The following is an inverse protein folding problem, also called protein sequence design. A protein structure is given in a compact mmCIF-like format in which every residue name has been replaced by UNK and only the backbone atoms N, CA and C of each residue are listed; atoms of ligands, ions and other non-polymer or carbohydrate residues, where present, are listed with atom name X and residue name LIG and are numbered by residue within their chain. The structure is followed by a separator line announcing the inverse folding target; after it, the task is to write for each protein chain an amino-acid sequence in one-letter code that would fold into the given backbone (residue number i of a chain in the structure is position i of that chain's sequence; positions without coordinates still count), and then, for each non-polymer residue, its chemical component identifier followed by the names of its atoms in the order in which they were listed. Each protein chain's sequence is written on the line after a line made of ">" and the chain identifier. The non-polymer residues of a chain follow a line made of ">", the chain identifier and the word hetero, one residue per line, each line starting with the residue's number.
data_IF_785576794192
#
_entry.id   IF_785576794192
#
_cell.length_a   1.000
_cell.length_b   1.000
_cell.length_c   1.000
_cell.angle_alpha   90.00
_cell.angle_beta   90.00
_cell.angle_gamma   90.00
#
_symmetry.space_group_name_H-M   'P 1'
#
loop_
_entity.id
_entity.type
_entity.pdbx_description
1 polymer ?
#
# COMPACT_ATOMS: atom_id res chain seq x y z
N UNK A 1 38.71 1.59 54.50
CA UNK A 1 37.45 1.81 53.87
C UNK A 1 38.00 3.46 53.68
N UNK A 2 38.30 3.62 52.55
CA UNK A 2 38.87 4.95 52.19
C UNK A 2 37.70 5.59 51.82
N UNK A 3 37.29 7.25 52.26
CA UNK A 3 36.27 8.06 51.37
C UNK A 3 37.21 8.34 50.53
N UNK A 4 36.54 8.22 49.21
CA UNK A 4 36.80 8.97 48.31
C UNK A 4 36.13 10.51 48.12
N UNK A 5 37.18 11.01 48.00
CA UNK A 5 36.78 12.85 48.23
C UNK A 5 35.79 13.29 47.11
N UNK A 6 34.99 14.27 47.86
CA UNK A 6 34.08 14.78 46.69
C UNK A 6 34.53 15.51 45.71
N UNK A 7 35.11 15.92 44.91
CA UNK A 7 36.17 16.17 43.90
C UNK A 7 36.16 14.93 43.25
N UNK A 8 36.51 13.84 43.35
CA UNK A 8 36.27 13.02 42.57
C UNK A 8 35.21 12.74 41.57
N UNK A 9 34.25 12.70 42.78
CA UNK A 9 32.85 13.12 41.82
C UNK A 9 32.24 13.79 41.01
N UNK A 10 32.40 15.01 41.54
CA UNK A 10 32.31 15.92 40.31
C UNK A 10 33.06 15.93 39.19
N UNK A 11 34.41 15.73 39.04
CA UNK A 11 35.29 15.20 37.98
C UNK A 11 34.43 14.40 37.21
N UNK A 12 34.26 12.84 37.81
CA UNK A 12 33.68 12.16 36.91
C UNK A 12 32.05 12.20 36.84
N UNK A 13 31.05 13.01 37.01
CA UNK A 13 30.27 13.54 36.28
C UNK A 13 30.36 14.16 35.00
N UNK A 14 31.12 15.86 35.41
CA UNK A 14 31.81 16.53 34.37
C UNK A 14 32.31 15.63 32.96
N UNK A 15 33.03 14.68 32.93
CA UNK A 15 33.01 13.34 32.19
C UNK A 15 32.26 12.99 31.39
N UNK A 16 31.34 12.33 32.41
CA UNK A 16 30.26 11.80 31.56
C UNK A 16 28.96 12.65 31.46
N UNK A 17 29.10 13.94 31.47
CA UNK A 17 28.17 14.58 31.06
C UNK A 17 28.76 15.37 30.03
N UNK A 18 30.13 15.41 29.57
CA UNK A 18 30.76 15.73 28.40
C UNK A 18 30.79 14.84 27.38
N UNK A 19 30.53 13.66 27.72
CA UNK A 19 31.05 12.57 27.09
C UNK A 19 29.26 12.59 26.43
N UNK A 20 28.05 12.56 26.94
CA UNK A 20 26.28 12.35 26.45
C UNK A 20 26.39 13.64 25.70
N UNK A 21 27.09 14.78 26.25
CA UNK A 21 26.96 16.26 25.01
C UNK A 21 27.37 15.89 23.62
N UNK A 22 28.57 15.25 23.55
CA UNK A 22 29.12 15.03 22.71
C UNK A 22 28.64 13.83 22.03
N UNK A 23 27.76 12.68 22.71
CA UNK A 23 27.04 12.00 22.04
C UNK A 23 25.63 12.53 21.40
N UNK A 24 25.23 13.40 22.28
CA UNK A 24 23.98 13.86 21.18
C UNK A 24 23.97 15.20 20.02
N UNK A 25 25.17 15.79 20.13
CA UNK A 25 25.31 16.59 19.13
C UNK A 25 25.64 15.99 17.73
N UNK A 26 26.62 14.35 17.91
CA UNK A 26 26.72 13.89 16.74
C UNK A 26 25.26 13.08 16.60
N UNK A 27 24.43 12.76 17.08
CA UNK A 27 22.88 12.03 17.20
C UNK A 27 22.22 13.53 15.91
N UNK A 28 22.65 14.71 16.96
CA UNK A 28 21.45 15.58 15.93
C UNK A 28 22.06 15.48 14.32
N UNK A 29 23.88 15.26 14.20
CA UNK A 29 24.45 15.48 12.89
C UNK A 29 23.61 14.73 12.28
N UNK A 30 23.55 13.65 12.56
CA UNK A 30 23.05 12.09 11.98
C UNK A 30 21.60 12.18 11.64
N UNK A 31 20.94 13.23 12.32
CA UNK A 31 19.54 13.44 12.48
C UNK A 31 19.29 14.46 11.01
N UNK A 32 20.02 15.38 11.52
CA UNK A 32 20.16 16.90 10.52
C UNK A 32 20.80 16.98 8.81
N UNK A 33 21.33 15.44 8.51
CA UNK A 33 21.28 15.18 7.47
C UNK A 33 19.46 14.83 6.50
N UNK A 34 19.30 15.72 6.28
CA UNK A 34 18.02 16.02 5.34
C UNK A 34 18.23 14.88 4.15
N UNK A 35 17.76 13.69 4.55
CA UNK A 35 17.81 13.21 3.30
C UNK A 35 17.35 13.84 2.30
N UNK A 36 17.89 14.44 1.47
CA UNK A 36 18.17 15.14 0.41
C UNK A 36 17.21 14.01 -0.78
N UNK A 37 16.30 13.50 -0.77
CA UNK A 37 15.68 12.80 -1.89
C UNK A 37 16.16 13.71 -3.31
N UNK A 38 17.21 12.94 -3.42
CA UNK A 38 17.99 13.28 -4.84
C UNK A 38 16.57 12.83 -5.72
N UNK A 39 16.28 13.72 -6.85
CA UNK A 39 15.33 13.25 -7.93
C UNK A 39 16.75 12.83 -8.98
N UNK A 40 16.95 11.66 -8.41
CA UNK A 40 17.34 10.77 -9.78
C UNK A 40 16.47 10.34 -10.12
N UNK A 41 16.32 10.86 -11.85
CA UNK A 41 15.83 10.60 -12.96
C UNK A 41 15.26 9.32 -12.28
N UNK A 42 14.23 8.30 -11.92
CA UNK A 42 14.21 7.10 -11.76
C UNK A 42 14.01 6.57 -13.24
N UNK A 43 15.35 5.56 -13.39
CA UNK A 43 15.22 4.50 -14.77
C UNK A 43 13.72 4.45 -14.76
N UNK A 44 13.02 4.62 -15.54
CA UNK A 44 12.03 3.23 -16.26
C UNK A 44 11.62 2.19 -15.98
N UNK A 45 11.04 1.37 -15.58
CA UNK A 45 11.01 0.05 -15.48
C UNK A 45 11.56 -0.59 -16.91
N UNK A 46 12.71 -1.61 -16.79
CA UNK A 46 11.82 -1.94 -18.50
C UNK A 46 11.17 -3.65 -18.53
N UNK A 47 10.88 -3.82 -17.50
CA UNK A 47 9.58 -4.44 -17.97
C UNK A 47 8.65 -4.54 -16.17
N UNK A 48 7.69 -4.20 -16.65
CA UNK A 48 6.70 -4.05 -15.77
C UNK A 48 5.84 -5.50 -15.05
N UNK A 49 5.52 -6.13 -13.95
CA UNK A 49 4.65 -7.55 -13.82
C UNK A 49 3.40 -7.27 -13.40
N UNK A 50 2.66 -8.31 -13.91
CA UNK A 50 1.27 -8.79 -12.82
C UNK A 50 1.74 -9.17 -11.53
N UNK A 51 0.89 -8.73 -10.55
CA UNK A 51 1.29 -9.37 -9.05
C UNK A 51 -0.48 -9.36 -8.88
N UNK A 52 -0.40 -10.24 -8.69
CA UNK A 52 -2.18 -10.92 -7.58
C UNK A 52 -1.72 -10.79 -5.71
N UNK A 53 -2.27 -10.21 -5.38
CA UNK A 53 -2.78 -10.58 -3.92
C UNK A 53 -3.72 -11.29 -3.38
N UNK A 54 -3.89 -12.33 -3.31
CA UNK A 54 -5.55 -13.08 -3.06
C UNK A 54 -5.49 -14.11 -1.42
N UNK A 55 -6.30 -14.98 -1.22
CA UNK A 55 -6.68 -15.04 0.05
C UNK A 55 -7.68 -14.60 0.57
N UNK A 56 -8.36 -15.67 2.21
CA UNK A 56 -8.81 -15.07 3.07
C UNK A 56 -8.33 -14.37 4.43
N UNK A 57 -7.21 -14.74 4.39
CA UNK A 57 -6.00 -14.15 4.96
C UNK A 57 -5.66 -12.71 5.02
N UNK A 58 -5.54 -11.83 6.41
CA UNK A 58 -5.24 -10.81 6.62
C UNK A 58 -3.89 -10.25 5.78
N UNK A 59 -3.64 -9.09 5.16
CA UNK A 59 -2.41 -8.57 4.49
C UNK A 59 -2.43 -8.29 3.00
N UNK A 60 -3.28 -8.50 2.25
CA UNK A 60 -3.69 -8.27 0.26
C UNK A 60 -3.11 -6.77 0.39
N UNK A 61 -4.05 -6.38 1.08
CA UNK A 61 -3.68 -4.45 0.74
C UNK A 61 -2.74 -3.83 1.59
N UNK A 62 -2.00 -4.51 2.43
CA UNK A 62 -1.02 -3.69 3.46
C UNK A 62 0.42 -4.80 2.50
N UNK A 63 -0.08 -5.58 1.61
CA UNK A 63 1.71 -6.09 1.05
C UNK A 63 1.83 -5.05 -0.03
N UNK A 64 0.61 -4.84 -0.58
CA UNK A 64 0.58 -3.90 -2.13
C UNK A 64 0.43 -2.47 -1.88
N UNK A 65 0.52 -2.03 -0.59
CA UNK A 65 0.34 -0.55 0.17
C UNK A 65 2.29 -0.75 0.59
N UNK A 66 2.96 -1.76 1.45
CA UNK A 66 4.31 -1.97 0.96
C UNK A 66 5.41 -1.79 -0.09
N UNK A 67 4.47 -2.53 -1.24
CA UNK A 67 5.18 -2.44 -2.75
C UNK A 67 5.01 -0.88 -3.30
N UNK A 68 3.97 -0.22 -2.67
CA UNK A 68 3.84 1.64 -3.23
C UNK A 68 5.05 2.26 -2.26
N UNK A 69 4.66 1.78 -0.82
CA UNK A 69 5.83 2.74 -0.03
C UNK A 69 7.25 2.64 -0.61
N UNK A 70 7.64 1.43 -0.94
CA UNK A 70 9.06 1.23 -2.28
C UNK A 70 9.10 1.40 -3.23
N UNK A 71 8.12 1.45 -4.24
CA UNK A 71 8.03 2.53 -5.48
C UNK A 71 8.08 4.12 -5.22
N UNK A 72 7.23 4.56 -4.78
CA UNK A 72 7.64 5.94 -3.80
C UNK A 72 9.07 6.08 -3.43
N UNK A 73 9.28 5.96 -2.14
CA UNK A 73 11.00 5.65 -2.12
C UNK A 73 11.66 5.77 -2.80
N UNK A 74 11.81 5.16 -4.20
CA UNK A 74 12.90 5.05 -5.78
C UNK A 74 12.21 6.44 -6.50
N UNK A 75 11.13 7.45 -6.55
CA UNK A 75 10.60 8.13 -7.00
C UNK A 75 9.58 7.64 -8.26
N UNK A 76 9.17 6.46 -8.38
CA UNK A 76 8.31 6.00 -8.56
C UNK A 76 7.00 6.62 -8.80
N UNK A 77 6.13 6.67 -9.73
CA UNK A 77 5.04 7.26 -10.10
C UNK A 77 3.69 5.97 -9.75
N UNK A 78 2.75 6.29 -8.81
CA UNK A 78 1.68 5.16 -8.56
C UNK A 78 0.26 5.68 -8.74
N UNK A 79 -0.24 4.76 -8.95
CA UNK A 79 -1.76 5.39 -8.94
C UNK A 79 -2.39 3.84 -8.12
N UNK A 80 -3.21 4.39 -7.40
CA UNK A 80 -3.76 3.52 -6.56
C UNK A 80 -5.89 3.49 -6.78
N UNK A 81 -6.41 2.84 -7.16
CA UNK A 81 -7.53 2.70 -7.48
C UNK A 81 -8.17 1.55 -6.51
N UNK A 82 -9.30 2.39 -5.94
CA UNK A 82 -9.73 1.57 -4.87
C UNK A 82 -11.24 0.98 -4.68
N UNK A 83 -11.75 -0.01 -5.48
CA UNK A 83 -12.95 -0.65 -5.38
C UNK A 83 -13.70 -0.86 -3.83
N UNK A 84 -14.76 -0.62 -3.62
CA UNK A 84 -15.87 -0.64 -2.57
C UNK A 84 -15.78 -0.19 -1.74
N UNK A 85 -14.93 0.86 -1.89
CA UNK A 85 -13.93 1.61 -0.11
C UNK A 85 -14.47 2.71 -0.09
N UNK A 86 -15.23 3.37 -1.12
CA UNK A 86 -15.95 4.68 -0.97
C UNK A 86 -14.78 5.83 -0.11
N UNK A 87 -15.45 6.77 0.52
CA UNK A 87 -15.09 7.67 1.55
C UNK A 87 -14.48 7.03 2.72
N UNK A 88 -14.47 5.90 3.38
CA UNK A 88 -14.39 5.11 4.75
C UNK A 88 -13.02 5.83 5.10
N UNK A 89 -12.84 5.84 6.20
CA UNK A 89 -11.34 6.50 6.50
C UNK A 89 -10.41 5.70 6.76
N UNK A 90 -9.95 5.20 5.89
CA UNK A 90 -8.94 4.26 5.67
C UNK A 90 -7.20 5.02 6.05
N UNK A 91 -6.52 4.89 7.35
CA UNK A 91 -5.66 5.27 7.82
C UNK A 91 -4.40 5.85 6.91
N UNK A 92 -4.34 4.89 5.85
CA UNK A 92 -2.80 5.11 5.12
C UNK A 92 -3.32 5.85 4.35
N UNK A 93 -4.50 6.62 3.67
CA UNK A 93 -4.78 7.43 2.56
C UNK A 93 -5.00 8.22 3.30
N UNK A 94 -4.36 8.79 4.43
CA UNK A 94 -4.13 9.92 5.50
C UNK A 94 -2.21 10.46 5.26
N UNK A 95 -1.28 9.09 5.30
CA UNK A 95 -0.10 9.59 4.88
C UNK A 95 -0.38 9.50 3.04
N UNK A 96 -0.55 8.57 2.51
CA UNK A 96 -0.52 8.97 0.99
C UNK A 96 -0.92 9.98 0.22
N UNK A 97 -1.45 10.79 0.42
CA UNK A 97 -2.16 12.03 0.42
C UNK A 97 -1.30 13.35 0.62
N UNK A 98 -0.53 13.09 1.44
CA UNK A 98 1.13 13.71 1.61
C UNK A 98 2.06 13.42 0.96
N UNK A 99 1.90 12.58 0.18
CA UNK A 99 3.29 12.01 -0.26
C UNK A 99 3.48 12.54 -1.87
N UNK A 100 4.73 12.71 -2.74
CA UNK A 100 4.41 12.43 -3.67
C UNK A 100 4.29 11.94 -4.70
N UNK A 101 4.06 12.21 -5.83
CA UNK A 101 4.26 10.92 -6.86
C UNK A 101 3.06 10.17 -6.74
N UNK A 102 2.18 10.19 -6.29
CA UNK A 102 0.84 8.93 -6.02
C UNK A 102 -0.15 9.75 -5.85
N UNK A 103 -1.27 9.33 -6.90
CA UNK A 103 -3.03 9.65 -6.95
C UNK A 103 -3.44 8.17 -6.42
N UNK A 104 -4.59 8.75 -6.19
CA UNK A 104 -5.62 7.88 -5.42
C UNK A 104 -6.94 8.17 -6.22
N UNK A 105 -7.85 7.00 -6.44
CA UNK A 105 -9.03 7.05 -6.76
C UNK A 105 -9.75 6.02 -5.98
N UNK A 106 -11.02 6.46 -5.30
CA UNK A 106 -11.56 6.03 -4.37
C UNK A 106 -13.34 5.81 -5.58
N UNK A 107 -13.48 4.01 -5.07
CA UNK A 107 -15.27 4.01 -5.37
C UNK A 107 -15.84 3.48 -4.56
N UNK A 108 -16.99 3.37 -4.47
CA UNK A 108 -18.13 2.48 -3.48
C UNK A 108 -18.72 3.78 -2.94
N UNK A 109 -19.61 2.53 -2.28
CA UNK A 109 -20.41 3.53 -1.27
C UNK A 109 -19.88 3.54 0.26
N UNK A 110 -20.33 3.77 1.88
CA UNK A 110 -19.94 3.67 3.23
C UNK A 110 -20.65 2.00 3.30
N UNK A 111 -21.58 2.49 2.49
CA UNK A 111 -22.28 0.60 2.89
C UNK A 111 -21.69 -0.43 2.60
N UNK A 112 -21.58 -1.44 3.47
CA UNK A 112 -21.60 -2.95 2.94
C UNK A 112 -22.48 -3.81 1.41
N UNK A 113 -21.58 -3.74 0.76
CA UNK A 113 -22.43 -4.43 -0.62
C UNK A 113 -22.84 -5.55 -0.06
N UNK A 114 -24.04 -6.05 -0.18
CA UNK A 114 -24.40 -7.72 -0.01
C UNK A 114 -24.31 -8.02 -1.55
N UNK A 115 -23.34 -9.11 -1.57
CA UNK A 115 -23.17 -9.63 -2.50
C UNK A 115 -24.30 -10.82 -3.20
N UNK A 116 -25.45 -10.98 -2.61
CA UNK A 116 -26.36 -11.36 -3.07
C UNK A 116 -27.64 -10.43 -3.58
N UNK A 117 -27.27 -9.43 -3.58
CA UNK A 117 -28.33 -8.20 -4.43
C UNK A 117 -27.53 -6.87 -4.68
N UNK A 118 -26.67 -7.23 -5.69
CA UNK A 118 -26.10 -6.26 -5.66
C UNK A 118 -26.61 -5.45 -6.50
N UNK A 119 -26.67 -3.76 -6.39
CA UNK A 119 -27.39 -2.53 -6.44
C UNK A 119 -26.73 -2.46 -8.20
N UNK A 120 -27.48 -1.65 -9.03
CA UNK A 120 -27.00 -1.07 -10.56
C UNK A 120 -26.00 -0.40 -10.21
N UNK A 121 -26.10 0.88 -9.20
CA UNK A 121 -25.29 1.97 -8.60
C UNK A 121 -23.74 1.15 -8.16
N UNK A 122 -23.75 0.44 -7.79
CA UNK A 122 -22.35 -0.60 -7.44
C UNK A 122 -21.65 -1.18 -8.51
N UNK A 123 -22.72 -1.52 -9.27
CA UNK A 123 -21.83 -1.73 -10.74
C UNK A 123 -21.54 -0.61 -11.14
N UNK A 124 -21.96 0.48 -11.48
CA UNK A 124 -21.36 1.84 -12.21
C UNK A 124 -20.25 2.31 -11.59
N UNK A 125 -20.32 2.32 -9.97
CA UNK A 125 -19.23 2.82 -9.50
C UNK A 125 -18.03 1.95 -9.62
N UNK A 126 -18.09 0.46 -9.72
CA UNK A 126 -16.58 -0.12 -9.93
C UNK A 126 -16.38 -0.59 -11.94
N UNK A 127 -17.32 -0.34 -12.68
CA UNK A 127 -16.84 0.30 -14.02
C UNK A 127 -16.25 1.52 -14.10
N UNK A 128 -16.45 2.55 -13.26
CA UNK A 128 -15.87 3.92 -13.03
C UNK A 128 -14.43 3.61 -12.40
N UNK A 129 -14.33 2.54 -11.60
CA UNK A 129 -12.75 2.77 -11.26
C UNK A 129 -12.27 1.69 -12.17
N UNK A 130 -12.70 0.31 -12.86
CA UNK A 130 -11.78 -0.27 -14.05
C UNK A 130 -11.75 1.04 -15.26
N UNK A 131 -12.49 1.75 -15.51
CA UNK A 131 -12.44 2.54 -16.18
C UNK A 131 -11.06 3.87 -16.21
N UNK A 132 -11.41 4.29 -15.14
CA UNK A 132 -10.02 4.68 -14.10
C UNK A 132 -8.82 4.32 -14.21
N UNK A 133 -8.95 2.99 -13.78
CA UNK A 133 -7.32 1.95 -14.01
C UNK A 133 -7.03 2.12 -15.03
N UNK A 134 -7.72 1.85 -16.12
CA UNK A 134 -7.49 1.83 -17.58
C UNK A 134 -6.92 3.05 -17.93
N UNK A 135 -7.38 3.87 -17.63
CA UNK A 135 -6.68 5.60 -18.14
C UNK A 135 -5.71 5.62 -17.64
N UNK A 136 -5.16 5.36 -16.25
CA UNK A 136 -4.08 5.56 -15.47
C UNK A 136 -2.79 4.28 -16.12
N UNK A 137 -3.27 3.28 -16.25
CA UNK A 137 -2.06 2.16 -16.99
C UNK A 137 -1.69 2.59 -18.39
N UNK A 138 -2.63 3.23 -18.96
CA UNK A 138 -2.11 3.69 -20.49
C UNK A 138 -1.95 4.79 -21.12
N UNK A 139 -1.89 5.95 -20.00
CA UNK A 139 -1.63 7.12 -20.24
C UNK A 139 -0.04 7.39 -19.58
N UNK A 140 0.85 6.19 -19.80
CA UNK A 140 2.25 6.90 -19.88
C UNK A 140 2.41 7.31 -18.36
N UNK A 141 1.28 8.06 -17.25
CA UNK A 141 1.78 8.75 -16.12
C UNK A 141 2.22 8.08 -14.61
N UNK A 142 1.85 6.81 -15.12
CA UNK A 142 2.41 5.82 -13.66
C UNK A 142 3.12 4.63 -13.98
N UNK A 143 4.23 4.23 -13.38
CA UNK A 143 4.83 3.44 -13.28
C UNK A 143 4.45 1.99 -12.55
N UNK A 144 3.45 2.47 -11.75
CA UNK A 144 2.67 1.15 -10.87
C UNK A 144 1.34 1.62 -10.53
N UNK A 145 0.65 0.97 -10.89
CA UNK A 145 -1.06 0.56 -10.64
C UNK A 145 -1.44 -0.38 -9.81
N UNK A 146 -2.26 0.02 -8.89
CA UNK A 146 -2.94 -1.14 -8.27
C UNK A 146 -4.15 -1.13 -8.18
N UNK A 147 -5.22 -2.11 -7.87
CA UNK A 147 -6.56 -2.90 -8.46
C UNK A 147 -6.75 -3.23 -6.81
N UNK A 148 -6.69 -2.09 -5.67
CA UNK A 148 -7.50 -2.64 -4.50
C UNK A 148 -8.96 -3.38 -4.44
N UNK A 149 -9.00 -4.34 -4.00
CA UNK A 149 -10.35 -5.59 -4.13
C UNK A 149 -10.93 -5.73 -5.49
N UNK A 150 -9.79 -5.36 -6.54
CA UNK A 150 -10.32 -5.86 -7.71
C UNK A 150 -10.88 -7.42 -7.95
N UNK A 151 -10.40 -8.18 -7.34
CA UNK A 151 -10.62 -9.76 -7.40
C UNK A 151 -11.51 -9.84 -6.67
N UNK A 152 -12.77 -9.23 -5.50
CA UNK A 152 -13.54 -9.55 -5.09
C UNK A 152 -14.48 -8.71 -5.99
N UNK A 153 -14.54 -7.43 -6.45
CA UNK A 153 -15.18 -7.20 -7.15
C UNK A 153 -15.84 -7.71 -8.55
N UNK A 154 -15.19 -8.48 -9.18
CA UNK A 154 -15.12 -9.55 -10.12
C UNK A 154 -16.14 -10.67 -9.49
N UNK A 155 -15.16 -10.98 -8.54
CA UNK A 155 -16.13 -12.61 -7.75
C UNK A 155 -17.82 -12.04 -7.07
N UNK A 156 -17.70 -11.03 -6.96
CA UNK A 156 -19.33 -10.25 -6.85
C UNK A 156 -19.94 -10.28 -7.90
N UNK A 157 -19.52 -10.34 -9.36
CA UNK A 157 -19.96 -9.54 -10.47
C UNK A 157 -20.43 -8.09 -10.20
N UNK A 158 -19.54 -7.63 -9.77
CA UNK A 158 -19.98 -6.04 -9.74
C UNK A 158 -19.27 -5.56 -11.21
N UNK A 159 -18.40 -6.30 -11.83
CA UNK A 159 -17.57 -6.16 -12.92
C UNK A 159 -17.39 -7.89 -13.60
N UNK A 160 -17.36 -7.13 -14.92
CA UNK A 160 -17.22 -8.42 -15.45
C UNK A 160 -15.42 -8.99 -15.50
N UNK A 161 -15.42 -10.45 -15.19
CA UNK A 161 -14.17 -11.40 -15.59
C UNK A 161 -13.12 -10.60 -16.72
N UNK A 162 -13.63 -11.09 -17.74
CA UNK A 162 -13.22 -10.27 -19.18
C UNK A 162 -12.77 -8.96 -19.27
N UNK A 163 -13.24 -8.23 -18.44
CA UNK A 163 -13.12 -6.69 -18.36
C UNK A 163 -11.48 -6.74 -17.86
N UNK A 164 -11.33 -6.91 -17.01
CA UNK A 164 -10.45 -7.34 -15.89
C UNK A 164 -9.12 -7.71 -17.06
N UNK A 165 -9.20 -9.24 -17.27
CA UNK A 165 -8.31 -10.04 -18.53
C UNK A 165 -7.85 -8.81 -19.35
N UNK A 166 -8.96 -8.40 -20.16
CA UNK A 166 -8.41 -7.38 -21.57
C UNK A 166 -7.30 -6.12 -20.42
N UNK A 167 -7.90 -5.60 -19.69
CA UNK A 167 -7.05 -4.58 -18.87
C UNK A 167 -5.82 -5.20 -18.74
N UNK A 168 -5.45 -6.53 -18.37
CA UNK A 168 -4.41 -7.39 -17.82
C UNK A 168 -3.30 -7.41 -19.45
N UNK A 169 -4.35 -8.25 -20.43
CA UNK A 169 -3.90 -7.80 -21.27
C UNK A 169 -3.32 -6.47 -22.64
N UNK A 170 -3.73 -5.50 -21.75
CA UNK A 170 -3.44 -4.27 -22.84
C UNK A 170 -2.74 -3.24 -21.68
N UNK A 171 -1.70 -4.08 -20.81
CA UNK A 171 -0.83 -3.32 -19.87
C UNK A 171 0.55 -3.39 -20.48
N UNK A 172 0.90 -1.70 -20.48
CA UNK A 172 1.88 -1.87 -21.08
C UNK A 172 3.60 -2.40 -20.76
N UNK A 173 3.88 -2.70 -21.30
CA UNK A 173 5.30 -3.61 -20.48
C UNK A 173 6.05 -2.75 -19.83
N UNK A 174 5.86 -1.60 -19.18
CA UNK A 174 7.00 -0.58 -18.52
C UNK A 174 5.91 -0.29 -17.29
N UNK A 175 4.55 -1.17 -16.92
CA UNK A 175 4.02 -0.90 -16.03
C UNK A 175 3.96 -1.87 -14.76
N UNK A 176 4.08 -1.62 -13.81
CA UNK A 176 3.96 -2.90 -12.92
C UNK A 176 2.51 -2.62 -12.45
N UNK A 177 1.80 -4.08 -12.30
CA UNK A 177 0.26 -4.30 -12.11
C UNK A 177 -0.04 -4.90 -10.89
N UNK A 178 -0.39 -4.32 -9.71
CA UNK A 178 -0.96 -5.12 -8.63
C UNK A 178 -2.63 -5.12 -8.57
N UNK A 179 -2.97 -6.62 -8.54
CA UNK A 179 -4.58 -6.94 -8.02
C UNK A 179 -4.55 -7.48 -6.90
N UNK A 180 -5.55 -6.66 -5.84
CA UNK A 180 -5.64 -7.46 -5.12
C UNK A 180 -6.80 -8.03 -4.45
N UNK A 181 -7.94 -9.04 -3.60
CA UNK A 181 -8.75 -8.75 -3.00
C UNK A 181 -8.95 -10.75 -2.66
N UNK A 182 -10.13 -11.27 -1.69
CA UNK A 182 -10.45 -12.76 -1.66
C UNK A 182 -10.78 -12.58 -3.44
N UNK A 183 -11.06 -14.47 -3.28
CA UNK A 183 -11.24 -15.11 -4.26
C UNK A 183 -10.98 -14.91 -5.40
N UNK A 184 -10.32 -14.86 -6.24
CA UNK A 184 -9.45 -14.14 -7.54
C UNK A 184 -9.32 -15.25 -8.07
N UNK A 185 -10.04 -14.84 -9.38
CA UNK A 185 -10.58 -16.10 -10.84
C UNK A 185 -9.16 -16.72 -10.88
N UNK A 186 -9.74 -17.78 -11.28
CA UNK A 186 -8.32 -18.99 -11.71
C UNK A 186 -7.72 -18.37 -12.82
N UNK A 187 -8.12 -17.88 -14.00
CA UNK A 187 -7.92 -17.28 -15.39
C UNK A 187 -6.83 -16.14 -14.67
N UNK A 188 -6.93 -14.94 -13.77
CA UNK A 188 -6.36 -14.14 -13.03
C UNK A 188 -5.42 -14.24 -12.89
N UNK A 189 -5.61 -15.71 -12.06
CA UNK A 189 -4.52 -16.59 -11.69
C UNK A 189 -3.36 -17.33 -12.27
N UNK A 190 -3.81 -17.85 -13.91
CA UNK A 190 -2.94 -18.25 -14.55
C UNK A 190 -2.01 -17.04 -15.57
N UNK A 191 -2.85 -15.69 -15.90
CA UNK A 191 -2.01 -14.06 -16.35
C UNK A 191 -1.42 -14.07 -15.22
N UNK A 192 -0.96 -14.02 -14.35
CA UNK A 192 -0.23 -13.30 -13.22
C UNK A 192 0.72 -13.71 -13.37
N UNK A 193 2.55 -13.09 -13.34
CA UNK A 193 3.62 -13.06 -13.16
C UNK A 193 4.18 -13.58 -11.05
N UNK A 194 3.08 -13.26 -10.60
CA UNK A 194 3.16 -13.36 -8.93
C UNK A 194 2.23 -13.45 -8.50
N UNK A 195 2.24 -14.64 -7.57
CA UNK A 195 0.79 -14.95 -6.89
C UNK A 195 1.06 -14.80 -5.45
N UNK A 196 0.42 -14.37 -4.50
CA UNK A 196 0.53 -14.76 -3.35
C UNK A 196 -0.56 -14.51 -2.37
N UNK A 197 -1.15 -15.79 -1.70
CA UNK A 197 -2.14 -16.03 -1.09
C UNK A 197 -1.86 -16.05 0.64
N UNK A 198 -2.95 -15.37 0.89
CA UNK A 198 -2.74 -14.49 2.30
C UNK A 198 -3.61 -16.13 3.14
N UNK A 199 -3.07 -16.71 3.60
CA UNK A 199 -3.68 -17.91 4.43
C UNK A 199 -4.59 -17.80 5.46
N UNK A 200 -5.38 -17.43 6.11
CA UNK A 200 -6.53 -17.73 7.17
C UNK A 200 -6.40 -18.70 7.85
N UNK A 201 -4.75 -18.78 8.65
CA UNK A 201 -4.20 -19.64 9.95
C UNK A 201 -5.05 -19.24 11.08
N UNK A 202 -5.58 -18.03 11.58
CA UNK A 202 -6.16 -17.77 12.59
C UNK A 202 -6.90 -16.27 12.41
N UNK A 203 -8.11 -15.79 12.47
CA UNK A 203 -8.22 -14.29 12.54
C UNK A 203 -9.17 -13.84 13.96
N UNK A 204 -9.17 -12.81 14.52
CA UNK A 204 -9.49 -12.15 15.44
C UNK A 204 -11.60 -12.30 15.11
N UNK A 205 -11.60 -11.62 13.83
CA UNK A 205 -13.09 -11.82 13.25
C UNK A 205 -13.63 -13.13 13.65
N UNK A 206 -12.93 -14.11 13.52
CA UNK A 206 -13.85 -15.72 14.13
C UNK A 206 -14.13 -15.89 15.76
N UNK A 207 -13.42 -14.57 16.06
CA UNK A 207 -13.67 -14.74 17.90
C UNK A 207 -14.34 -13.59 17.96
N UNK A 208 -15.29 -13.02 17.42
CA UNK A 208 -16.16 -11.33 17.06
C UNK A 208 -15.35 -10.51 17.42
N UNK A 209 -14.00 -10.34 17.45
CA UNK A 209 -13.77 -9.08 17.23
C UNK A 209 -13.11 -8.11 16.16
N UNK A 210 -14.27 -7.16 16.52
CA UNK A 210 -14.10 -6.14 14.73
C UNK A 210 -13.33 -5.24 14.33
N UNK A 211 -13.07 -4.67 13.57
CA UNK A 211 -12.00 -3.91 12.82
C UNK A 211 -11.57 -3.05 14.00
N UNK A 212 -10.35 -2.38 14.35
CA UNK A 212 -9.90 -1.91 14.90
C UNK A 212 -8.81 -0.37 14.25
N UNK A 213 -9.26 0.50 14.68
CA UNK A 213 -8.42 2.22 14.33
C UNK A 213 -7.47 1.60 14.20
N UNK A 214 -6.71 2.30 13.66
CA UNK A 214 -4.98 2.05 12.98
C UNK A 214 -4.40 0.37 12.60
N UNK A 215 -4.95 -0.53 12.80
CA UNK A 215 -4.68 -1.83 12.73
C UNK A 215 -5.33 -2.11 11.77
N UNK A 216 -6.41 -2.66 11.31
CA UNK A 216 -7.63 -2.67 10.06
C UNK A 216 -8.34 -1.65 9.00
N UNK A 217 -7.99 -0.21 9.64
CA UNK A 217 -8.14 1.14 9.05
C UNK A 217 -7.85 1.94 9.75
#
# INVERSE_FOLDING_TARGET
>A
MTRLRQVDKLLLLQHYYSASLLSVSRLGALLTEEASFSSSSSEPFTKGLVQVFTGDGKGKTTAALGTVIRALGHGLRVCIVYFMKGSYPYGERNILSKLPNVTMASFGSLEFIDPTNVKPEEKEQARQALATAREAMLNDSYDLVVLDEVNLAVAWKLIELDEVIRLISDKPQNVELILTGRQADTRLVQMADLVTEMLKIKHPYDKGLTSRKGIEY
#
